data_IF_411567825347
#
_entry.id   IF_411567825347
#
_cell.length_a   1.000
_cell.length_b   1.000
_cell.length_c   1.000
_cell.angle_alpha   90.00
_cell.angle_beta   90.00
_cell.angle_gamma   90.00
#
_symmetry.space_group_name_H-M   'P 1'
#
loop_
_entity.id
_entity.type
_entity.pdbx_description
1 polymer ?
#
# COMPACT_ATOMS: atom_id res chain seq x y z
N UNK A 1 -32.11 -2.37 2.61
CA UNK A 1 -32.87 -2.67 4.32
C UNK A 1 -31.54 -3.29 5.08
N UNK A 2 -31.18 -2.19 5.90
CA UNK A 2 -29.72 -2.55 6.76
C UNK A 2 -30.33 -3.51 7.50
N UNK A 3 -29.74 -4.74 7.34
CA UNK A 3 -29.71 -5.67 8.36
C UNK A 3 -28.46 -5.38 9.32
N UNK A 4 -29.24 -5.08 10.41
CA UNK A 4 -28.69 -4.45 11.54
C UNK A 4 -27.98 -5.70 12.71
N UNK A 5 -26.27 -5.96 12.66
CA UNK A 5 -26.18 -6.58 13.40
C UNK A 5 -25.17 -8.05 12.80
N UNK A 6 -25.74 -8.47 11.45
CA UNK A 6 -24.98 -9.29 11.09
C UNK A 6 -23.29 -9.04 10.57
N UNK A 7 -22.06 -10.05 10.97
CA UNK A 7 -20.92 -9.69 10.34
C UNK A 7 -20.83 -9.95 8.99
N UNK A 8 -20.04 -9.12 8.22
CA UNK A 8 -19.84 -9.10 6.54
C UNK A 8 -18.74 -9.29 6.91
N UNK A 9 -18.25 -10.49 6.02
CA UNK A 9 -16.95 -10.55 5.63
C UNK A 9 -16.13 -9.79 4.27
N UNK A 10 -15.07 -9.38 4.59
CA UNK A 10 -14.48 -8.47 3.35
C UNK A 10 -12.86 -8.08 3.52
N UNK A 11 -12.52 -7.26 2.80
CA UNK A 11 -10.90 -7.49 2.56
C UNK A 11 -10.44 -5.94 3.21
N UNK A 12 -9.27 -5.69 4.02
CA UNK A 12 -8.79 -4.44 4.45
C UNK A 12 -8.17 -4.03 2.94
N UNK A 13 -8.24 -2.24 2.89
CA UNK A 13 -8.03 -1.81 1.36
C UNK A 13 -7.09 -1.11 1.44
N UNK A 14 -6.15 -0.79 3.22
CA UNK A 14 -5.42 -0.06 3.23
C UNK A 14 -3.42 -0.16 3.06
N UNK A 15 -3.66 -1.29 2.59
CA UNK A 15 -2.26 -1.81 2.22
C UNK A 15 -2.23 -2.90 1.15
N UNK A 16 -1.19 -3.31 0.92
CA UNK A 16 -1.05 -4.64 -0.35
C UNK A 16 -1.33 -5.91 0.46
N UNK A 17 -1.34 -5.99 2.14
CA UNK A 17 -1.18 -7.56 2.69
C UNK A 17 -3.02 -8.05 2.88
N UNK A 18 -4.26 -6.79 2.18
CA UNK A 18 -5.35 -6.81 2.40
C UNK A 18 -5.43 -7.94 3.03
N UNK A 19 -5.58 -7.74 4.54
CA UNK A 19 -6.41 -8.80 5.57
C UNK A 19 -7.48 -9.03 5.48
N UNK A 20 -8.14 -10.58 5.59
CA UNK A 20 -9.09 -9.72 6.06
C UNK A 20 -10.23 -9.74 7.17
N UNK A 21 -11.33 -9.11 6.94
CA UNK A 21 -11.86 -8.42 7.79
C UNK A 21 -13.44 -9.20 8.24
N UNK A 22 -14.00 -8.78 9.27
CA UNK A 22 -15.36 -8.97 9.64
C UNK A 22 -16.04 -7.75 10.10
N UNK A 23 -17.08 -7.59 9.41
CA UNK A 23 -17.46 -5.84 9.86
C UNK A 23 -18.97 -6.18 10.03
N UNK A 24 -19.77 -5.02 11.02
CA UNK A 24 -21.11 -4.84 10.72
C UNK A 24 -21.39 -3.34 10.41
N UNK A 25 -22.20 -2.68 9.55
CA UNK A 25 -22.31 -1.91 8.70
C UNK A 25 -24.34 -1.74 8.88
N UNK A 26 -24.04 -0.69 9.46
CA UNK A 26 -25.27 0.31 9.86
C UNK A 26 -25.43 1.61 9.26
N UNK A 27 -26.56 1.95 8.46
CA UNK A 27 -26.23 3.48 7.77
C UNK A 27 -25.45 3.82 7.14
N UNK A 28 -24.45 2.62 6.49
CA UNK A 28 -23.54 3.17 5.76
C UNK A 28 -22.17 2.90 6.94
N UNK A 29 -22.11 2.68 8.08
CA UNK A 29 -20.78 3.49 8.76
C UNK A 29 -20.06 2.13 9.22
N UNK A 30 -19.36 1.85 9.19
CA UNK A 30 -18.83 0.72 10.23
C UNK A 30 -19.19 0.64 11.58
N UNK A 31 -19.91 -0.22 12.19
CA UNK A 31 -19.87 0.10 13.73
C UNK A 31 -19.37 -1.04 14.25
N UNK A 32 -18.41 -1.68 13.76
CA UNK A 32 -17.37 -2.81 14.48
C UNK A 32 -16.57 -3.19 13.23
N UNK A 33 -15.41 -3.53 13.78
CA UNK A 33 -14.42 -3.73 12.73
C UNK A 33 -13.57 -5.06 13.74
N UNK A 34 -13.14 -6.35 12.93
CA UNK A 34 -11.97 -7.17 13.62
C UNK A 34 -11.78 -8.32 12.53
N UNK A 35 -10.40 -8.87 12.70
CA UNK A 35 -10.06 -9.40 12.21
C UNK A 35 -10.94 -10.68 11.56
N UNK A 36 -10.72 -11.60 10.18
CA UNK A 36 -11.80 -12.67 9.85
C UNK A 36 -10.61 -13.40 10.02
N UNK A 37 -11.20 -14.48 10.84
CA UNK A 37 -10.22 -15.60 11.43
C UNK A 37 -10.58 -16.97 10.40
N UNK A 38 -11.41 -17.15 9.53
CA UNK A 38 -11.55 -17.96 8.15
C UNK A 38 -10.95 -17.54 7.08
N UNK A 39 -10.06 -16.19 7.22
CA UNK A 39 -8.87 -16.13 5.94
C UNK A 39 -7.81 -16.32 6.41
N UNK A 40 -7.38 -17.31 5.12
CA UNK A 40 -6.22 -18.61 5.17
C UNK A 40 -4.45 -17.77 5.59
N UNK A 41 -4.84 -16.26 5.11
CA UNK A 41 -3.38 -15.31 4.96
C UNK A 41 -3.31 -14.78 6.50
N UNK A 42 -4.04 -14.04 6.68
CA UNK A 42 -4.02 -12.75 8.11
C UNK A 42 -5.03 -13.61 9.08
N UNK A 43 -5.46 -14.52 9.00
CA UNK A 43 -5.99 -15.56 10.21
C UNK A 43 -6.36 -15.30 11.41
N UNK A 44 -7.53 -13.91 11.19
CA UNK A 44 -8.26 -12.65 12.17
C UNK A 44 -6.58 -12.13 12.54
N UNK A 45 -5.83 -11.88 12.24
CA UNK A 45 -5.27 -10.89 12.71
C UNK A 45 -4.86 -9.46 11.67
N UNK A 46 -5.40 -7.99 12.21
CA UNK A 46 -5.18 -7.22 11.53
C UNK A 46 -3.64 -5.66 12.60
N UNK A 47 -3.71 -4.96 11.47
CA UNK A 47 -3.47 -4.31 12.48
C UNK A 47 -4.55 -3.04 12.62
N UNK A 48 -3.61 -2.11 13.23
CA UNK A 48 -4.38 -0.56 13.97
C UNK A 48 -5.22 -0.07 12.62
N UNK A 49 -4.82 0.31 11.39
CA UNK A 49 -5.30 1.16 10.57
C UNK A 49 -6.47 0.37 10.05
N UNK A 50 -7.35 -0.22 10.12
CA UNK A 50 -8.58 -0.87 9.82
C UNK A 50 -9.75 0.06 10.91
N UNK A 51 -9.27 -0.31 12.08
CA UNK A 51 -10.29 0.51 13.16
C UNK A 51 -10.59 1.75 12.12
N UNK A 52 -9.85 2.64 11.81
CA UNK A 52 -9.65 3.61 11.17
C UNK A 52 -11.06 4.10 9.85
N UNK A 53 -11.20 2.58 9.53
CA UNK A 53 -11.86 2.33 8.05
C UNK A 53 -13.37 3.53 8.00
N UNK A 54 -13.94 3.48 9.13
CA UNK A 54 -15.42 4.10 9.08
C UNK A 54 -15.38 5.74 9.08
N UNK A 55 -13.72 6.42 9.49
CA UNK A 55 -13.27 7.99 9.55
C UNK A 55 -12.62 8.11 8.14
N UNK A 56 -12.34 7.02 7.57
CA UNK A 56 -11.45 7.14 6.50
C UNK A 56 -12.82 7.37 5.27
N UNK A 57 -13.99 6.39 5.07
CA UNK A 57 -15.01 6.31 4.35
C UNK A 57 -16.28 7.63 4.76
N UNK A 58 -16.00 7.79 5.65
CA UNK A 58 -17.54 8.57 6.26
C UNK A 58 -17.48 10.29 6.64
N UNK A 59 -15.55 10.58 7.23
CA UNK A 59 -15.16 11.76 7.44
C UNK A 59 -15.85 13.48 7.03
N UNK A 60 -16.10 14.22 7.67
CA UNK A 60 -17.01 15.21 7.31
C UNK A 60 -16.36 16.27 6.03
N UNK A 61 -14.81 16.18 5.87
CA UNK A 61 -13.98 16.68 4.89
C UNK A 61 -13.70 15.69 3.98
N UNK A 62 -14.47 14.58 3.51
CA UNK A 62 -14.44 13.53 2.60
C UNK A 62 -14.60 14.28 1.25
N UNK A 63 -14.15 14.67 0.19
CA UNK A 63 -14.66 15.23 -0.95
C UNK A 63 -15.46 14.13 -1.85
N UNK A 64 -16.83 14.17 -1.76
CA UNK A 64 -17.99 13.12 -2.32
C UNK A 64 -18.17 13.93 -4.32
N UNK A 65 -17.50 14.54 -4.48
CA UNK A 65 -17.90 15.02 -5.94
C UNK A 65 -16.58 16.03 -6.54
N UNK A 66 -16.51 15.67 -7.72
CA UNK A 66 -15.06 16.29 -8.39
C UNK A 66 -15.07 17.96 -8.25
N UNK A 67 -13.82 18.47 -8.06
CA UNK A 67 -13.74 19.65 -7.75
C UNK A 67 -13.12 20.67 -8.76
N UNK A 68 -13.69 22.12 -8.98
CA UNK A 68 -13.19 22.36 -10.35
C UNK A 68 -12.66 23.74 -9.71
N UNK A 69 -11.22 24.11 -9.91
CA UNK A 69 -10.84 25.27 -9.42
C UNK A 69 -10.81 26.51 -10.32
N UNK A 70 -11.49 27.63 -9.40
CA UNK A 70 -11.86 28.71 -10.08
C UNK A 70 -10.35 29.60 -10.50
N UNK A 71 -10.32 30.85 -10.91
CA UNK A 71 -9.80 31.71 -11.27
C UNK A 71 -9.09 32.84 -9.86
N UNK A 72 -9.71 32.77 -8.93
CA UNK A 72 -9.52 33.04 -7.38
C UNK A 72 -9.04 32.09 -6.30
N UNK A 73 -8.53 31.04 -7.07
CA UNK A 73 -7.79 29.84 -6.09
C UNK A 73 -8.76 29.11 -5.36
N UNK A 74 -10.41 29.11 -5.16
CA UNK A 74 -11.22 28.40 -4.73
C UNK A 74 -11.40 27.27 -5.56
N UNK A 75 -12.52 26.12 -4.70
CA UNK A 75 -12.92 25.23 -5.53
C UNK A 75 -14.58 25.40 -5.26
N UNK A 76 -15.30 24.48 -6.60
CA UNK A 76 -16.76 25.17 -6.55
C UNK A 76 -16.30 23.10 -6.85
N UNK A 77 -17.76 22.53 -6.29
CA UNK A 77 -18.62 20.97 -7.10
C UNK A 77 -19.16 21.07 -8.16
N UNK A 78 -18.73 19.84 -8.79
CA UNK A 78 -18.86 19.97 -10.51
C UNK A 78 -19.48 18.38 -10.32
N UNK A 79 -20.37 18.26 -11.28
CA UNK A 79 -20.65 16.98 -11.57
C UNK A 79 -19.92 15.86 -12.31
N UNK A 80 -19.97 14.63 -12.45
CA UNK A 80 -19.18 13.91 -12.60
C UNK A 80 -19.28 13.95 -14.62
N UNK A 81 -19.99 14.03 -15.01
CA UNK A 81 -20.00 13.96 -16.51
C UNK A 81 -19.52 15.40 -16.87
N UNK A 82 -19.92 16.71 -16.07
CA UNK A 82 -18.61 17.94 -16.62
C UNK A 82 -17.17 18.01 -16.14
N UNK A 83 -17.13 16.96 -15.20
CA UNK A 83 -15.59 16.93 -15.44
C UNK A 83 -14.90 15.86 -16.24
N UNK A 84 -15.65 14.81 -16.76
CA UNK A 84 -15.23 14.09 -17.62
C UNK A 84 -15.17 14.99 -18.96
N UNK A 85 -15.90 15.68 -19.26
CA UNK A 85 -15.95 16.33 -20.45
C UNK A 85 -14.74 16.96 -20.56
N UNK A 86 -14.89 18.06 -19.93
CA UNK A 86 -13.94 19.28 -19.38
C UNK A 86 -12.00 18.17 -19.30
N UNK A 87 -12.27 17.87 -18.96
CA UNK A 87 -10.49 16.80 -18.60
C UNK A 87 -10.79 15.90 -19.43
N UNK A 88 -11.18 15.47 -20.08
CA UNK A 88 -11.17 14.36 -21.41
C UNK A 88 -11.05 15.44 -23.10
N UNK A 89 -11.15 16.70 -22.96
CA UNK A 89 -11.61 17.51 -24.15
C UNK A 89 -10.13 18.10 -24.10
N UNK A 90 -9.55 18.32 -22.77
CA UNK A 90 -8.28 19.19 -22.63
C UNK A 90 -7.05 18.47 -23.16
N UNK A 91 -7.11 16.89 -22.28
CA UNK A 91 -6.51 15.93 -22.87
C UNK A 91 -6.05 15.77 -24.18
N UNK A 92 -7.48 15.60 -25.19
CA UNK A 92 -7.55 15.41 -26.20
C UNK A 92 -7.15 16.59 -26.98
N UNK A 93 -6.75 17.76 -26.61
CA UNK A 93 -6.79 18.88 -27.38
C UNK A 93 -4.93 18.96 -27.45
N UNK A 94 -4.50 18.49 -25.75
CA UNK A 94 -2.71 18.50 -25.97
C UNK A 94 -2.74 17.60 -26.75
N UNK A 95 -3.56 16.03 -27.00
CA UNK A 95 -2.58 15.05 -27.92
C UNK A 95 -2.44 15.52 -29.24
N UNK A 96 -3.70 16.15 -29.90
CA UNK A 96 -4.12 16.30 -30.80
C UNK A 96 -3.28 17.56 -31.61
N UNK A 97 -2.85 18.58 -30.35
CA UNK A 97 -1.85 19.97 -30.97
C UNK A 97 -0.52 19.63 -30.65
N UNK A 98 -0.33 18.50 -29.62
CA UNK A 98 1.21 18.20 -29.20
C UNK A 98 1.59 17.27 -28.95
N UNK A 99 1.10 16.57 -29.29
CA UNK A 99 1.37 14.60 -29.50
C UNK A 99 0.69 14.29 -27.98
N UNK A 100 0.92 13.10 -27.95
CA UNK A 100 0.46 12.10 -26.58
C UNK A 100 2.03 12.31 -25.64
N UNK A 101 3.05 12.37 -26.08
CA UNK A 101 4.27 12.55 -25.62
C UNK A 101 4.23 13.40 -24.68
N UNK A 102 3.98 14.94 -25.06
CA UNK A 102 3.43 15.81 -23.85
C UNK A 102 2.23 15.60 -22.57
N UNK A 103 1.96 14.31 -22.38
CA UNK A 103 1.04 13.90 -21.22
C UNK A 103 1.63 13.38 -20.71
N UNK A 104 2.31 13.06 -19.64
CA UNK A 104 2.67 11.88 -18.58
C UNK A 104 2.17 11.52 -17.58
N UNK A 105 1.80 10.51 -17.78
CA UNK A 105 1.24 9.42 -16.30
C UNK A 105 1.62 9.23 -15.15
N UNK A 106 1.48 9.75 -14.53
CA UNK A 106 2.12 9.46 -12.87
C UNK A 106 0.97 9.05 -12.26
N UNK A 107 1.29 7.47 -11.82
CA UNK A 107 0.11 6.85 -11.38
C UNK A 107 1.18 6.29 -9.87
N UNK A 108 -0.18 6.03 -8.76
CA UNK A 108 0.65 5.78 -7.37
C UNK A 108 -0.27 4.39 -7.41
N UNK A 109 0.45 3.76 -5.81
CA UNK A 109 -0.03 2.67 -5.61
C UNK A 109 -0.12 2.79 -4.08
N UNK A 110 -0.13 1.95 -3.09
CA UNK A 110 -0.17 2.17 -1.66
C UNK A 110 -1.51 1.61 -0.67
N UNK A 111 -1.94 1.91 -1.76
CA UNK A 111 -3.85 1.26 -0.96
C UNK A 111 -3.81 -0.45 -1.84
N UNK A 112 -4.20 -1.68 -1.44
CA UNK A 112 -4.37 -2.70 -1.91
C UNK A 112 -5.50 -3.06 -2.97
N UNK A 113 -6.54 -1.63 -3.47
CA UNK A 113 -6.99 -1.86 -4.38
C UNK A 113 -6.49 -1.39 -5.57
N UNK A 114 -5.89 -1.77 -6.87
CA UNK A 114 -5.45 -1.89 -8.22
C UNK A 114 -6.60 -1.99 -8.96
N UNK A 115 -7.94 -2.26 -9.02
CA UNK A 115 -9.01 -2.33 -10.08
C UNK A 115 -8.86 -1.58 -11.17
N UNK A 116 -8.33 -0.22 -10.38
CA UNK A 116 -8.54 1.28 -11.95
C UNK A 116 -7.15 0.75 -12.58
N UNK A 117 -5.86 -0.23 -12.66
CA UNK A 117 -5.20 -0.53 -13.27
C UNK A 117 -5.16 -0.73 -14.82
N UNK A 118 -6.39 -1.31 -14.97
CA UNK A 118 -7.11 -1.95 -16.03
C UNK A 118 -7.32 -0.53 -17.21
N UNK A 119 -8.43 0.82 -16.19
CA UNK A 119 -8.45 1.77 -16.80
C UNK A 119 -7.53 2.57 -16.99
N UNK A 120 -6.14 2.77 -16.19
CA UNK A 120 -5.51 3.80 -16.11
C UNK A 120 -4.47 3.59 -17.93
N UNK A 121 -4.56 1.93 -18.03
CA UNK A 121 -4.01 1.37 -18.95
C UNK A 121 -4.36 1.70 -20.73
N UNK A 122 -6.13 1.70 -20.22
CA UNK A 122 -6.67 2.14 -22.02
C UNK A 122 -6.29 3.66 -22.23
N UNK A 123 -6.69 4.32 -20.77
CA UNK A 123 -6.82 5.63 -20.87
C UNK A 123 -5.25 6.02 -21.68
N UNK A 124 -4.27 5.80 -20.75
CA UNK A 124 -2.93 6.00 -21.91
C UNK A 124 -2.90 5.70 -23.13
N UNK A 125 -3.17 4.42 -23.83
CA UNK A 125 -3.28 4.27 -24.86
C UNK A 125 -4.42 5.08 -25.89
N UNK A 126 -5.29 5.82 -25.56
CA UNK A 126 -6.73 6.97 -25.85
C UNK A 126 -6.06 7.93 -26.08
N UNK A 127 -4.60 8.57 -25.05
CA UNK A 127 -4.12 9.75 -24.94
C UNK A 127 -3.15 9.30 -26.00
N UNK A 128 -2.43 8.21 -26.57
CA UNK A 128 -0.94 8.00 -26.97
C UNK A 128 0.35 8.80 -25.84
N UNK A 129 -0.08 8.66 -24.87
CA UNK A 129 0.70 8.58 -23.55
C UNK A 129 2.20 8.07 -23.66
N UNK A 130 3.31 8.29 -24.40
CA UNK A 130 4.57 7.81 -24.30
C UNK A 130 5.35 7.48 -22.78
N UNK A 131 4.88 8.43 -21.54
CA UNK A 131 5.67 8.67 -20.71
C UNK A 131 4.87 8.17 -19.54
N UNK A 132 5.05 7.30 -18.68
CA UNK A 132 4.41 7.26 -17.15
C UNK A 132 5.39 6.83 -16.34
N UNK A 133 5.43 6.99 -15.17
CA UNK A 133 5.97 6.79 -13.83
C UNK A 133 5.13 6.75 -12.58
N UNK A 134 5.31 6.13 -11.29
CA UNK A 134 5.16 6.20 -10.32
C UNK A 134 6.05 6.17 -8.96
N UNK A 135 5.45 6.04 -8.16
CA UNK A 135 6.05 6.09 -6.46
C UNK A 135 7.42 4.81 -6.88
N UNK A 136 7.09 3.77 -7.05
CA UNK A 136 7.95 2.58 -7.00
C UNK A 136 9.11 2.79 -7.92
N UNK A 137 8.52 3.40 -8.90
CA UNK A 137 9.83 3.60 -9.80
C UNK A 137 11.03 4.48 -9.84
N UNK A 138 10.78 5.17 -8.61
CA UNK A 138 11.52 5.50 -8.06
C UNK A 138 12.20 5.43 -6.70
N UNK A 139 11.41 4.66 -5.87
CA UNK A 139 11.70 3.74 -4.84
C UNK A 139 12.42 2.18 -5.07
N UNK A 140 11.76 1.29 -6.02
CA UNK A 140 12.09 0.11 -6.40
C UNK A 140 12.80 -0.39 -7.52
N UNK A 141 13.23 0.62 -8.03
CA UNK A 141 13.40 0.03 -9.46
C UNK A 141 14.96 -0.85 -9.43
N UNK A 142 15.92 -0.42 -8.40
CA UNK A 142 16.64 -1.20 -8.52
C UNK A 142 16.56 -2.53 -7.89
N UNK A 143 15.65 -2.72 -6.68
CA UNK A 143 14.86 -3.58 -6.19
C UNK A 143 14.58 -4.93 -7.57
N UNK A 144 13.52 -4.09 -8.61
CA UNK A 144 12.83 -5.00 -9.40
C UNK A 144 14.16 -5.48 -10.40
N UNK A 145 14.25 -4.74 -10.14
CA UNK A 145 16.08 -4.78 -11.83
C UNK A 145 16.70 -5.80 -11.04
N UNK A 146 17.12 -6.35 -9.86
CA UNK A 146 17.66 -6.85 -9.16
C UNK A 146 17.08 -8.63 -9.24
N UNK A 147 15.95 -8.51 -8.96
CA UNK A 147 15.00 -9.29 -8.56
C UNK A 147 14.60 -10.38 -9.97
N UNK A 148 15.08 -9.51 -11.29
CA UNK A 148 14.23 -9.84 -12.42
C UNK A 148 15.80 -10.73 -12.87
N UNK A 149 16.79 -9.82 -12.23
CA UNK A 149 18.17 -10.88 -12.65
C UNK A 149 18.69 -12.35 -12.57
N UNK A 150 18.13 -12.10 -10.92
CA UNK A 150 18.45 -13.14 -9.75
C UNK A 150 16.99 -14.02 -10.64
N UNK A 151 15.71 -14.17 -10.12
CA UNK A 151 14.94 -14.83 -9.91
C UNK A 151 13.95 -14.82 -11.31
N UNK A 152 14.09 -13.91 -12.02
CA UNK A 152 13.15 -13.74 -12.84
C UNK A 152 11.73 -13.50 -12.71
N UNK A 153 11.72 -13.32 -11.25
CA UNK A 153 10.05 -13.16 -10.75
C UNK A 153 10.86 -11.98 -9.29
N UNK A 154 9.44 -11.78 -8.24
CA UNK A 154 9.70 -11.04 -7.44
C UNK A 154 9.67 -11.67 -6.48
N UNK A 155 10.52 -12.45 -5.79
CA UNK A 155 10.34 -13.53 -4.63
C UNK A 155 9.64 -12.74 -3.58
N UNK A 156 8.49 -13.14 -2.49
CA UNK A 156 8.28 -13.04 -1.08
C UNK A 156 8.76 -13.43 -0.32
N UNK A 157 9.52 -12.59 0.42
CA UNK A 157 10.17 -13.49 1.79
C UNK A 157 8.86 -14.41 2.55
N UNK A 158 9.27 -15.64 3.09
CA UNK A 158 8.25 -16.56 3.98
C UNK A 158 8.97 -16.29 4.99
N UNK A 159 8.28 -14.96 5.99
CA UNK A 159 9.29 -14.51 7.26
C UNK A 159 8.20 -15.88 8.28
N UNK A 160 7.48 -16.89 8.31
CA UNK A 160 6.75 -17.27 9.55
C UNK A 160 7.33 -18.67 9.18
N UNK A 161 8.31 -19.44 8.28
CA UNK A 161 9.03 -20.48 7.96
C UNK A 161 10.17 -20.18 8.07
N UNK A 162 11.20 -19.48 8.24
CA UNK A 162 12.88 -19.14 8.24
C UNK A 162 13.22 -19.20 9.30
N UNK A 163 14.24 -19.96 9.41
CA UNK A 163 15.24 -19.94 10.17
C UNK A 163 15.84 -18.88 10.47
N UNK A 164 16.28 -18.19 10.23
CA UNK A 164 16.70 -17.09 9.83
C UNK A 164 16.32 -15.55 9.06
N UNK A 165 15.51 -14.47 9.90
CA UNK A 165 15.31 -13.64 9.67
C UNK A 165 16.17 -12.56 9.59
N UNK A 166 16.50 -11.85 8.23
CA UNK A 166 16.97 -10.58 8.82
C UNK A 166 16.65 -9.50 8.24
N UNK A 167 16.28 -8.23 9.10
CA UNK A 167 15.41 -7.22 8.30
C UNK A 167 16.93 -5.59 8.16
N UNK A 168 16.58 -5.35 7.16
CA UNK A 168 17.67 -4.06 7.09
C UNK A 168 16.89 -2.54 6.48
N UNK A 169 17.16 -1.65 7.67
CA UNK A 169 16.15 -0.69 7.43
C UNK A 169 14.83 -1.28 7.49
N UNK A 170 14.33 -1.59 8.34
CA UNK A 170 12.94 -2.39 8.26
C UNK A 170 12.53 -2.22 9.56
N UNK A 171 11.32 -1.62 10.05
CA UNK A 171 10.28 -1.81 11.36
C UNK A 171 8.91 -2.34 10.85
N UNK A 172 8.83 -3.64 10.98
CA UNK A 172 7.53 -4.57 10.64
C UNK A 172 6.56 -4.35 11.86
N UNK A 173 6.94 -4.35 13.22
CA UNK A 173 6.23 -3.99 14.08
C UNK A 173 5.59 -3.16 14.09
N UNK A 174 5.96 -2.02 13.59
CA UNK A 174 5.00 -0.34 13.15
C UNK A 174 4.03 -0.95 11.57
N UNK A 175 5.43 -1.09 10.98
CA UNK A 175 5.00 -0.85 9.35
C UNK A 175 4.40 -2.11 8.88
N UNK A 176 4.27 -3.04 9.67
CA UNK A 176 3.78 -4.05 9.54
C UNK A 176 4.44 -4.87 8.14
N UNK A 177 3.76 -4.76 6.97
CA UNK A 177 5.00 -5.41 5.43
C UNK A 177 4.68 -6.52 5.06
N UNK A 178 4.10 -7.53 5.84
CA UNK A 178 4.17 -8.96 5.74
C UNK A 178 2.41 -9.01 6.46
N UNK A 179 2.19 -10.08 6.26
CA UNK A 179 0.84 -11.00 7.13
C UNK A 179 1.34 -11.61 8.50
N UNK A 180 0.52 -10.72 9.56
CA UNK A 180 0.60 -11.05 10.73
C UNK A 180 2.17 -11.01 11.24
N UNK A 181 2.52 -9.72 10.70
CA UNK A 181 3.94 -9.18 11.17
C UNK A 181 4.84 -9.45 12.82
N UNK A 182 3.38 -8.88 13.78
CA UNK A 182 3.99 -8.93 14.67
C UNK A 182 3.63 -10.11 15.72
N UNK A 183 2.78 -11.18 15.16
CA UNK A 183 2.73 -12.43 15.30
C UNK A 183 3.99 -13.71 15.83
N UNK A 184 4.27 -12.85 14.09
CA UNK A 184 5.46 -13.96 13.21
C UNK A 184 6.57 -13.22 14.27
N UNK A 185 6.86 -12.18 14.01
CA UNK A 185 8.36 -11.30 14.90
C UNK A 185 8.36 -11.78 16.23
N UNK A 186 7.11 -11.98 17.31
CA UNK A 186 7.30 -12.33 18.58
C UNK A 186 7.78 -14.27 18.59
N UNK A 187 6.82 -15.14 17.73
CA UNK A 187 7.28 -16.56 17.21
C UNK A 187 8.12 -16.52 16.98
N UNK A 188 9.21 -15.84 16.03
CA UNK A 188 10.74 -16.08 16.18
C UNK A 188 11.64 -15.98 17.04
N UNK A 189 11.49 -14.60 17.55
CA UNK A 189 12.07 -14.25 18.87
C UNK A 189 11.61 -15.05 20.46
N UNK A 190 10.53 -16.08 20.42
CA UNK A 190 10.61 -17.22 21.09
C UNK A 190 11.38 -18.67 21.11
N UNK A 191 11.44 -18.90 19.76
CA UNK A 191 11.85 -20.46 19.13
C UNK A 191 13.54 -20.01 19.01
N UNK A 192 14.37 -21.06 19.83
CA UNK A 192 15.44 -21.11 20.33
C UNK A 192 16.42 -21.86 18.69
N UNK A 193 15.49 -22.11 18.04
CA UNK A 193 16.27 -22.41 16.32
C UNK A 193 15.92 -21.52 15.63
N UNK A 194 15.29 -20.49 16.07
CA UNK A 194 15.30 -19.30 15.11
C UNK A 194 16.15 -18.01 15.19
N UNK A 195 16.75 -17.60 14.46
CA UNK A 195 17.47 -16.38 14.94
C UNK A 195 17.01 -14.98 14.01
N UNK A 196 16.98 -14.04 14.68
CA UNK A 196 16.46 -12.45 13.99
C UNK A 196 17.73 -11.32 14.20
N UNK A 197 18.28 -11.06 12.79
CA UNK A 197 19.13 -9.90 12.77
C UNK A 197 18.78 -8.69 12.85
N UNK A 198 18.73 -7.62 13.09
CA UNK A 198 18.08 -6.19 12.85
C UNK A 198 19.68 -5.19 12.60
N UNK A 199 19.62 -5.08 10.86
CA UNK A 199 20.05 -3.80 10.87
C UNK A 199 19.11 -2.36 10.61
N UNK A 200 19.92 -1.50 11.72
CA UNK A 200 18.71 -0.29 11.62
C UNK A 200 19.81 1.00 12.26
N UNK A 201 19.83 1.98 11.71
CA UNK A 201 20.79 3.38 12.45
C UNK A 201 19.95 3.70 13.81
N UNK A 202 18.55 3.27 14.02
CA UNK A 202 17.74 3.44 15.17
C UNK A 202 17.36 2.34 15.57
N UNK A 203 17.33 1.68 17.11
CA UNK A 203 17.14 0.60 17.70
C UNK A 203 15.52 0.69 17.75
N UNK A 204 14.57 -0.11 17.22
CA UNK A 204 13.63 -0.19 16.86
C UNK A 204 12.72 -1.09 17.69
N UNK A 205 11.28 -1.13 17.69
CA UNK A 205 10.64 -2.21 18.32
C UNK A 205 10.98 -3.30 17.55
N UNK A 206 11.40 -4.01 16.30
CA UNK A 206 11.88 -5.12 15.83
C UNK A 206 13.07 -5.37 16.24
N UNK A 207 14.15 -4.22 16.46
CA UNK A 207 15.44 -4.71 16.94
C UNK A 207 15.30 -4.74 18.45
N UNK A 208 14.40 -4.76 19.65
CA UNK A 208 14.20 -5.03 20.65
C UNK A 208 14.10 -6.67 21.05
N UNK A 209 13.64 -7.35 19.81
CA UNK A 209 13.20 -8.40 19.37
C UNK A 209 14.37 -9.25 19.04
N UNK A 210 15.33 -8.31 18.47
CA UNK A 210 16.49 -9.15 17.48
C UNK A 210 17.06 -10.24 18.72
N UNK A 211 17.94 -11.13 17.83
CA UNK A 211 19.13 -11.90 19.06
C UNK A 211 20.32 -11.00 18.05
N UNK A 212 20.81 -10.40 17.04
CA UNK A 212 21.45 -9.90 16.77
C UNK A 212 21.05 -8.29 16.55
N UNK A 213 21.86 -6.98 16.74
CA UNK A 213 21.19 -5.57 16.34
C UNK A 213 22.54 -5.25 15.86
N UNK A 214 22.33 -4.68 14.62
CA UNK A 214 23.52 -3.71 14.06
C UNK A 214 23.09 -2.26 14.06
N UNK A 215 23.63 -1.57 14.95
CA UNK A 215 23.71 -0.19 14.65
C UNK A 215 24.39 0.59 13.61
N UNK A 216 23.68 1.25 12.21
CA UNK A 216 24.60 1.38 11.50
C UNK A 216 24.41 2.74 11.37
N UNK A 217 25.47 3.71 10.53
CA UNK A 217 25.42 4.78 10.24
C UNK A 217 24.46 5.19 8.76
N UNK A 218 23.18 6.02 8.82
CA UNK A 218 22.63 6.01 7.35
C UNK A 218 23.40 6.25 6.10
N UNK A 219 23.13 5.50 5.32
CA UNK A 219 23.88 5.32 4.20
C UNK A 219 24.93 4.34 3.88
N UNK A 220 25.69 3.72 5.00
CA UNK A 220 26.91 2.69 4.88
C UNK A 220 25.75 1.33 5.16
N UNK A 221 24.48 1.07 5.40
CA UNK A 221 24.22 -0.44 5.21
C UNK A 221 24.71 -1.18 3.90
N UNK A 222 25.24 -1.16 2.32
CA UNK A 222 26.02 -1.59 2.02
C UNK A 222 27.34 -2.08 1.87
N UNK A 223 28.02 -1.27 3.02
CA UNK A 223 29.39 -1.47 3.52
C UNK A 223 29.26 -2.72 4.41
N UNK A 224 28.30 -2.72 5.52
CA UNK A 224 28.31 -4.06 6.30
C UNK A 224 27.57 -4.91 5.94
N UNK A 225 26.66 -4.80 4.86
CA UNK A 225 26.29 -5.98 4.15
C UNK A 225 27.64 -6.96 2.87
N UNK A 226 28.67 -6.12 2.75
CA UNK A 226 29.47 -6.79 1.81
C UNK A 226 30.48 -7.38 3.33
N UNK A 227 31.22 -6.42 4.43
CA UNK A 227 31.89 -7.16 5.05
C UNK A 227 31.42 -8.21 5.71
#
# INVERSE_FOLDING_TARGET
MATTGNWQSTSCILCSVNCGLQVQVEDGHFKKIKGDKTNPGSKGYTCEKPASLDRYQNHADRITSPLRRREDGSFESIDWDTAIREISGKLAHIRDTHGGSKILYYGGGGQGNHLGGAYSAATRRALEMRYSSNALAQEKTGEFWVERQMFQARPEPDFEHAEVSVFVGKNPWQSHGFERARVVLKAIAKDPNRGMIVMDPRRTETADLADVFLQVKPGTDAFVLAA
#
